data_IF_826905128389
#
_entry.id   IF_826905128389
#
_cell.length_a   1.000
_cell.length_b   1.000
_cell.length_c   1.000
_cell.angle_alpha   90.00
_cell.angle_beta   90.00
_cell.angle_gamma   90.00
#
_symmetry.space_group_name_H-M   'P 1'
#
loop_
_entity.id
_entity.type
_entity.pdbx_description
1 polymer ?
#
# COMPACT_ATOMS: atom_id res chain seq x y z
N UNK A 1 -44.28 -1.03 -7.83
CA UNK A 1 -43.47 -1.47 -7.65
C UNK A 1 -42.21 -1.01 -7.63
N UNK A 2 -42.20 -0.61 -6.65
CA UNK A 2 -40.07 0.52 -6.56
C UNK A 2 -39.13 -0.69 -7.70
N UNK A 3 -38.68 -0.03 -8.58
CA UNK A 3 -38.37 -0.65 -9.32
C UNK A 3 -36.58 -0.84 -8.72
N UNK A 4 -35.72 -2.16 -8.41
CA UNK A 4 -34.85 -2.22 -7.92
C UNK A 4 -33.57 -1.20 -8.68
N UNK A 5 -33.23 -0.18 -7.48
CA UNK A 5 -31.97 0.38 -8.05
C UNK A 5 -30.83 -0.74 -8.45
N UNK A 6 -29.99 -0.58 -9.93
CA UNK A 6 -28.67 -0.98 -10.78
C UNK A 6 -27.74 -0.80 -9.44
N UNK A 7 -26.95 -1.95 -9.22
CA UNK A 7 -25.71 -1.46 -8.10
C UNK A 7 -24.27 -1.48 -8.93
N UNK A 8 -23.52 -0.61 -8.51
CA UNK A 8 -22.11 -0.17 -9.17
C UNK A 8 -21.05 -0.78 -8.24
N UNK A 9 -20.00 -1.72 -8.31
CA UNK A 9 -19.23 -2.11 -7.69
C UNK A 9 -18.25 -1.50 -7.36
N UNK A 10 -17.39 -0.18 -6.72
CA UNK A 10 -15.83 0.71 -7.08
C UNK A 10 -14.95 -0.77 -7.12
N UNK A 11 -14.07 -0.52 -7.75
CA UNK A 11 -12.29 -1.43 -7.26
C UNK A 11 -11.59 -0.27 -7.72
N UNK A 12 -10.91 0.36 -6.77
CA UNK A 12 -9.59 1.57 -6.77
C UNK A 12 -8.71 1.05 -5.82
N UNK A 13 -7.47 1.70 -5.84
CA UNK A 13 -6.84 1.53 -5.20
C UNK A 13 -6.91 2.02 -3.47
N UNK A 14 -6.49 1.36 -2.63
CA UNK A 14 -7.30 1.21 -1.35
C UNK A 14 -6.61 2.26 -0.29
N UNK A 15 -5.08 2.07 -0.61
CA UNK A 15 -4.41 3.23 0.10
C UNK A 15 -3.39 3.85 -0.96
N UNK A 16 -2.80 4.66 -0.47
CA UNK A 16 -1.89 5.72 -1.80
C UNK A 16 -0.55 4.36 -1.60
N UNK A 17 0.14 4.14 -2.02
CA UNK A 17 1.76 3.26 -2.36
C UNK A 17 3.04 4.55 -2.17
N UNK A 18 3.59 3.76 -1.27
CA UNK A 18 5.04 5.05 -1.04
C UNK A 18 5.60 5.74 -2.19
N UNK A 19 5.52 5.20 -3.53
CA UNK A 19 6.11 6.24 -4.30
C UNK A 19 5.16 7.23 -4.84
N UNK A 20 4.03 7.36 -3.88
CA UNK A 20 3.33 8.21 -4.55
C UNK A 20 2.92 9.19 -3.70
N UNK A 21 3.23 8.90 -2.39
CA UNK A 21 2.96 9.67 -1.79
C UNK A 21 2.95 11.00 -1.05
N UNK A 22 4.40 11.63 -2.17
CA UNK A 22 4.29 12.62 -2.12
C UNK A 22 3.86 13.36 -2.85
N UNK A 23 3.37 12.99 -4.03
CA UNK A 23 2.76 13.26 -5.04
C UNK A 23 1.41 13.53 -4.86
N UNK A 24 0.68 13.26 -4.09
CA UNK A 24 -0.85 13.18 -3.74
C UNK A 24 -1.01 14.25 -2.38
N UNK A 25 -1.49 14.95 -2.73
CA UNK A 25 -1.83 16.24 -1.58
C UNK A 25 -2.33 15.90 0.10
N UNK A 26 -3.04 14.68 0.01
CA UNK A 26 -3.84 14.40 1.21
C UNK A 26 -2.99 12.52 1.49
N UNK A 27 -2.01 12.48 0.88
CA UNK A 27 -0.97 11.23 0.83
C UNK A 27 -1.59 10.04 1.14
N UNK A 28 -1.74 9.64 2.28
CA UNK A 28 -2.38 8.13 2.60
C UNK A 28 -3.91 7.88 2.65
N UNK A 29 -4.57 8.98 2.89
CA UNK A 29 -5.90 9.20 2.44
C UNK A 29 -6.37 9.98 1.33
N UNK A 30 -5.58 10.08 0.28
CA UNK A 30 -5.96 10.53 -1.26
C UNK A 30 -7.06 9.57 -2.00
N UNK A 31 -6.44 8.25 -1.51
CA UNK A 31 -7.78 7.57 -2.52
C UNK A 31 -9.21 7.44 -1.39
N UNK A 32 -9.30 7.79 -0.71
CA UNK A 32 -10.44 7.88 1.01
C UNK A 32 -11.36 8.68 0.27
N UNK A 33 -10.20 9.85 0.11
CA UNK A 33 -11.15 11.51 -0.61
C UNK A 33 -11.56 10.43 -1.87
N UNK A 34 -10.93 10.30 -3.17
CA UNK A 34 -11.28 9.88 -4.47
C UNK A 34 -12.90 9.02 -4.17
N UNK A 35 -12.63 7.99 -3.38
CA UNK A 35 -13.18 7.18 -3.21
C UNK A 35 -14.88 7.91 -2.15
N UNK A 36 -15.17 8.78 -1.34
CA UNK A 36 -16.47 9.46 -0.54
C UNK A 36 -16.78 10.69 -1.46
N UNK A 37 -15.72 11.63 -1.90
CA UNK A 37 -16.21 12.92 -2.39
C UNK A 37 -16.23 13.02 -4.22
N UNK A 38 -15.49 11.95 -4.55
CA UNK A 38 -16.13 11.66 -6.17
C UNK A 38 -16.20 10.77 -6.92
N UNK A 39 -16.13 9.18 -6.48
CA UNK A 39 -16.61 8.03 -6.75
C UNK A 39 -18.16 8.15 -6.25
N UNK A 40 -18.08 7.65 -5.47
CA UNK A 40 -19.97 7.40 -4.44
C UNK A 40 -20.63 8.57 -5.44
N UNK A 41 -20.05 9.51 -5.24
CA UNK A 41 -21.36 10.98 -5.51
C UNK A 41 -21.67 10.35 -7.26
N UNK A 42 -20.40 10.13 -7.60
CA UNK A 42 -20.60 10.03 -9.48
C UNK A 42 -21.36 9.07 -9.87
N UNK A 43 -21.51 7.84 -9.04
CA UNK A 43 -22.28 6.37 -8.99
C UNK A 43 -23.52 6.67 -8.84
N UNK A 44 -23.99 7.56 -7.75
CA UNK A 44 -25.11 8.19 -7.55
C UNK A 44 -25.99 8.67 -8.40
N UNK A 45 -25.16 9.68 -8.79
CA UNK A 45 -25.67 10.71 -9.91
C UNK A 45 -26.09 10.05 -11.05
N UNK A 46 -25.49 8.90 -11.25
CA UNK A 46 -25.57 8.12 -12.73
C UNK A 46 -26.64 6.98 -12.24
N UNK A 47 -27.57 6.95 -11.17
CA UNK A 47 -28.40 6.08 -11.05
C UNK A 47 -28.31 4.93 -10.45
N UNK A 48 -27.08 4.86 -10.14
CA UNK A 48 -26.64 3.43 -9.31
C UNK A 48 -26.91 3.47 -7.54
N UNK A 49 -26.78 2.30 -6.95
CA UNK A 49 -26.57 2.42 -5.64
C UNK A 49 -24.85 1.41 -5.79
N UNK A 50 -24.05 2.35 -5.37
CA UNK A 50 -22.30 2.46 -5.28
C UNK A 50 -22.09 1.30 -3.97
N UNK A 51 -21.07 0.43 -4.60
CA UNK A 51 -20.71 -0.50 -3.64
C UNK A 51 -19.11 -0.16 -3.19
N UNK A 52 -18.47 0.04 -2.29
CA UNK A 52 -17.60 0.47 -1.67
C UNK A 52 -16.62 -0.76 -1.55
N UNK A 53 -15.37 -0.72 -1.49
CA UNK A 53 -14.24 -2.09 -1.88
C UNK A 53 -14.13 -2.64 0.10
N UNK A 54 -14.24 -1.45 0.76
CA UNK A 54 -13.91 -1.51 2.08
C UNK A 54 -15.26 -2.68 2.75
N UNK A 55 -14.61 -4.02 2.83
CA UNK A 55 -15.56 -4.99 3.79
C UNK A 55 -14.61 -4.70 4.94
N UNK A 56 -15.38 -5.43 6.23
CA UNK A 56 -14.35 -5.55 7.49
C UNK A 56 -13.84 -7.43 7.49
N UNK A 57 -12.24 -7.33 7.39
CA UNK A 57 -11.22 -8.59 7.47
C UNK A 57 -11.22 -8.68 6.37
N UNK A 58 -9.84 -9.48 6.71
CA UNK A 58 -8.85 -9.99 5.46
C UNK A 58 -9.46 -10.76 4.57
N UNK A 59 -10.35 -11.78 5.01
CA UNK A 59 -10.17 -12.85 4.68
C UNK A 59 -11.76 -12.98 3.75
N UNK A 60 -12.20 -12.45 4.91
CA UNK A 60 -14.00 -11.92 3.88
C UNK A 60 -13.76 -10.81 3.19
N UNK A 61 -12.80 -9.69 3.21
CA UNK A 61 -12.67 -9.32 2.00
C UNK A 61 -12.84 -9.62 0.68
N UNK A 62 -11.87 -10.96 0.54
CA UNK A 62 -11.65 -11.37 -0.71
C UNK A 62 -12.78 -11.97 -1.38
N UNK A 63 -13.41 -12.50 -0.85
CA UNK A 63 -14.96 -13.65 -0.96
C UNK A 63 -15.75 -12.60 -1.53
N UNK A 64 -15.85 -11.04 -0.60
CA UNK A 64 -16.69 -10.89 -1.00
C UNK A 64 -17.12 -9.63 -2.34
N UNK A 65 -15.13 -9.15 -2.80
CA UNK A 65 -14.87 -8.68 -3.95
C UNK A 65 -15.45 -9.18 -4.86
N UNK A 66 -14.99 -10.67 -4.97
CA UNK A 66 -15.14 -11.29 -6.09
C UNK A 66 -16.79 -11.54 -6.35
N UNK A 67 -17.76 -11.59 -5.49
CA UNK A 67 -19.11 -12.15 -5.23
C UNK A 67 -19.62 -10.14 -6.07
N UNK A 68 -19.12 -10.00 -5.78
CA UNK A 68 -19.44 -8.37 -6.29
C UNK A 68 -18.92 -7.57 -7.74
N UNK A 69 -17.57 -8.56 -7.85
CA UNK A 69 -17.49 -8.49 -9.34
C UNK A 69 -18.36 -9.25 -10.05
N UNK A 70 -18.57 -10.53 -9.80
CA UNK A 70 -19.57 -10.90 -10.06
C UNK A 70 -21.10 -10.83 -10.51
N UNK A 71 -21.46 -10.10 -9.34
CA UNK A 71 -23.41 -10.01 -9.36
C UNK A 71 -23.72 -8.39 -9.18
N UNK A 72 -22.63 -7.64 -9.46
CA UNK A 72 -22.92 -6.02 -9.49
C UNK A 72 -23.21 -6.00 -11.21
N UNK A 73 -24.16 -4.91 -11.71
CA UNK A 73 -24.44 -4.80 -13.02
C UNK A 73 -23.53 -3.90 -13.60
N UNK A 74 -22.85 -2.68 -12.80
CA UNK A 74 -21.68 -2.10 -13.14
C UNK A 74 -20.40 -2.69 -12.34
N UNK A 75 -19.32 -2.34 -13.08
CA UNK A 75 -18.04 -1.88 -12.27
C UNK A 75 -17.43 -0.83 -12.42
N UNK A 76 -17.16 0.29 -11.77
CA UNK A 76 -16.71 1.35 -11.98
C UNK A 76 -15.27 1.16 -11.14
N UNK A 77 -13.91 1.39 -12.21
CA UNK A 77 -12.55 0.33 -12.30
C UNK A 77 -12.08 2.27 -12.44
N UNK A 78 -11.12 2.13 -11.40
CA UNK A 78 -9.91 3.29 -11.05
C UNK A 78 -8.56 2.61 -11.12
N UNK A 79 -8.07 2.82 -12.27
CA UNK A 79 -6.77 2.63 -12.33
C UNK A 79 -5.28 3.03 -12.14
N UNK A 80 -5.73 4.37 -11.40
CA UNK A 80 -4.94 4.84 -10.79
C UNK A 80 -3.99 4.44 -10.25
N UNK A 81 -2.49 4.83 -10.52
CA UNK A 81 -1.23 4.08 -9.46
C UNK A 81 -0.83 3.32 -10.35
N UNK A 82 -1.49 2.97 -11.35
CA UNK A 82 -1.40 1.19 -11.69
C UNK A 82 -1.31 -0.14 -10.75
N UNK A 83 -2.40 0.07 -9.85
CA UNK A 83 -2.79 -0.97 -8.64
C UNK A 83 -2.67 -2.20 -9.45
N UNK A 84 -1.42 -3.19 -8.82
CA UNK A 84 -1.45 -4.41 -9.20
C UNK A 84 -3.44 -5.01 -8.35
N UNK A 85 -3.54 -5.11 -8.18
CA UNK A 85 -4.72 -5.71 -7.39
C UNK A 85 -5.99 -5.18 -7.99
N UNK A 86 -6.33 -3.93 -8.37
CA UNK A 86 -6.62 -3.19 -9.27
C UNK A 86 -7.28 -4.04 -10.68
N UNK A 87 -5.91 -4.36 -11.16
CA UNK A 87 -6.15 -4.88 -12.39
C UNK A 87 -6.12 -6.62 -12.43
N UNK A 88 -6.46 -6.78 -10.84
CA UNK A 88 -6.45 -8.50 -11.26
C UNK A 88 -8.25 -8.23 -10.84
N UNK A 89 -9.03 -7.81 -10.22
CA UNK A 89 -10.00 -7.17 -10.29
C UNK A 89 -11.00 -7.60 -11.50
N UNK A 90 -10.53 -6.40 -12.29
CA UNK A 90 -10.17 -5.94 -13.69
C UNK A 90 -10.50 -6.97 -14.68
N UNK A 91 -9.10 -7.22 -14.55
CA UNK A 91 -9.24 -9.18 -15.42
C UNK A 91 -10.40 -9.93 -14.93
N UNK A 92 -10.75 -10.58 -13.56
CA UNK A 92 -11.92 -11.46 -13.28
C UNK A 92 -13.13 -10.73 -13.83
N UNK A 93 -13.49 -9.31 -13.69
CA UNK A 93 -14.62 -9.01 -14.13
C UNK A 93 -14.20 -8.58 -15.77
N UNK A 94 -13.82 -8.80 -16.15
CA UNK A 94 -13.35 -8.62 -18.15
C UNK A 94 -13.61 -10.58 -18.34
N UNK A 95 -13.25 -11.01 -17.80
CA UNK A 95 -13.51 -12.28 -18.41
C UNK A 95 -14.82 -13.01 -18.03
N UNK A 96 -15.84 -12.94 -16.78
CA UNK A 96 -16.87 -12.50 -16.54
C UNK A 96 -17.70 -11.92 -18.02
N UNK A 97 -17.47 -11.67 -18.95
CA UNK A 97 -17.99 -10.23 -19.94
C UNK A 97 -19.12 -9.34 -19.81
N UNK A 98 -18.79 -8.81 -18.37
CA UNK A 98 -19.78 -7.96 -17.43
C UNK A 98 -19.08 -6.77 -17.77
N UNK A 99 -20.14 -5.47 -17.71
CA UNK A 99 -19.96 -4.22 -17.86
C UNK A 99 -18.98 -3.48 -17.25
N UNK A 100 -18.06 -2.96 -17.72
CA UNK A 100 -16.60 -1.70 -17.05
C UNK A 100 -16.82 -0.30 -17.19
N UNK A 101 -16.56 0.41 -16.77
CA UNK A 101 -16.42 2.02 -16.82
C UNK A 101 -15.25 1.94 -16.07
N UNK A 102 -14.06 2.43 -16.77
CA UNK A 102 -12.85 2.83 -16.60
C UNK A 102 -12.36 4.25 -16.38
N UNK A 103 -11.79 4.66 -15.10
CA UNK A 103 -11.96 6.11 -14.97
C UNK A 103 -9.75 5.86 -14.45
N UNK A 104 -9.09 7.26 -14.40
CA UNK A 104 -7.94 6.82 -13.43
C UNK A 104 -7.61 8.78 -13.25
N UNK A 105 -7.00 8.73 -12.55
CA UNK A 105 -6.57 10.28 -12.17
C UNK A 105 -5.74 10.61 -13.32
N UNK A 106 -5.39 12.43 -13.77
CA UNK A 106 -4.13 12.89 -14.34
C UNK A 106 -3.10 12.86 -13.97
N UNK A 107 -2.38 11.75 -12.58
CA UNK A 107 -1.02 11.93 -12.83
C UNK A 107 -0.41 10.29 -13.26
N UNK A 108 -1.66 9.55 -13.02
CA UNK A 108 -1.50 8.20 -14.14
C UNK A 108 -1.40 8.18 -15.64
N UNK A 109 -0.27 8.41 -16.09
CA UNK A 109 0.14 9.33 -17.61
C UNK A 109 -0.47 8.01 -18.24
N UNK A 110 0.24 6.95 -18.71
CA UNK A 110 -0.59 5.53 -19.39
C UNK A 110 -0.76 4.30 -18.80
N UNK A 111 -2.08 4.29 -19.03
CA UNK A 111 -2.44 2.62 -18.44
C UNK A 111 -1.82 1.31 -19.50
N UNK A 112 -1.64 0.72 -19.18
CA UNK A 112 -0.73 -0.04 -20.30
C UNK A 112 -1.80 -0.60 -21.26
N UNK A 113 -1.10 -0.72 -22.34
CA UNK A 113 -1.80 -1.34 -23.96
C UNK A 113 -2.64 -2.25 -23.74
N UNK A 114 -2.86 -3.16 -23.40
CA UNK A 114 -4.22 -3.99 -23.61
C UNK A 114 -5.49 -3.66 -23.18
N UNK A 115 -5.40 -2.33 -22.09
CA UNK A 115 -6.51 -2.02 -21.43
C UNK A 115 -6.31 -0.22 -21.75
N UNK A 116 -5.68 0.02 -22.87
CA UNK A 116 -5.52 1.68 -23.41
C UNK A 116 -6.74 1.85 -24.42
N UNK A 117 -7.56 0.76 -24.96
CA UNK A 117 -8.07 0.46 -25.86
C UNK A 117 -9.44 0.71 -25.54
N UNK A 118 -9.74 0.80 -24.03
CA UNK A 118 -10.82 1.29 -23.43
C UNK A 118 -11.00 2.83 -23.41
N UNK A 119 -11.93 3.32 -23.44
CA UNK A 119 -12.32 4.40 -23.27
C UNK A 119 -12.12 4.71 -21.93
N UNK A 120 -11.25 5.54 -21.24
CA UNK A 120 -11.36 5.77 -19.55
C UNK A 120 -11.15 7.38 -19.42
N UNK A 121 -11.94 7.66 -18.29
CA UNK A 121 -12.69 9.54 -18.02
C UNK A 121 -11.48 9.56 -17.01
N UNK A 122 -10.82 10.71 -17.83
CA UNK A 122 -9.39 11.41 -16.58
C UNK A 122 -10.78 12.08 -15.30
N UNK A 123 -9.49 11.83 -14.28
CA UNK A 123 -10.36 12.93 -13.30
C UNK A 123 -9.10 13.91 -12.81
N UNK A 124 -9.08 15.03 -11.95
CA UNK A 124 -8.17 15.71 -11.16
C UNK A 124 -8.00 15.40 -10.03
N UNK A 125 -6.80 14.54 -9.58
CA UNK A 125 -6.00 13.67 -8.15
C UNK A 125 -6.76 15.22 -7.12
N UNK A 126 -6.43 16.35 -7.31
CA UNK A 126 -6.21 17.36 -6.33
C UNK A 126 -8.03 17.57 -5.35
N UNK A 127 -8.72 16.97 -6.27
CA UNK A 127 -9.95 17.23 -5.67
C UNK A 127 -10.74 18.32 -5.18
N UNK A 128 -10.28 19.25 -6.32
CA UNK A 128 -10.54 20.86 -5.81
C UNK A 128 -12.10 21.06 -5.61
N UNK A 129 -12.49 21.82 -4.69
CA UNK A 129 -13.82 21.99 -4.12
C UNK A 129 -14.71 23.13 -5.60
N UNK A 130 -14.27 23.86 -5.78
CA UNK A 130 -14.58 24.53 -7.01
C UNK A 130 -15.14 23.26 -8.55
N UNK A 131 -14.10 22.82 -8.56
CA UNK A 131 -14.25 21.77 -10.17
C UNK A 131 -14.77 20.59 -9.24
N UNK A 132 -15.07 20.16 -8.18
CA UNK A 132 -15.78 18.24 -7.81
C UNK A 132 -16.82 18.17 -8.63
N UNK A 133 -18.03 19.42 -8.64
CA UNK A 133 -19.13 19.29 -8.67
C UNK A 133 -19.40 18.79 -10.36
N UNK A 134 -18.28 19.38 -11.11
CA UNK A 134 -18.88 19.21 -12.46
C UNK A 134 -17.63 18.21 -12.94
N UNK A 135 -16.43 17.81 -11.99
CA UNK A 135 -16.14 16.14 -12.13
C UNK A 135 -16.80 15.14 -11.90
N UNK A 136 -17.81 15.15 -10.81
CA UNK A 136 -18.79 14.47 -10.60
C UNK A 136 -19.83 14.07 -11.58
N UNK A 137 -20.21 15.73 -12.01
CA UNK A 137 -21.20 15.51 -13.49
C UNK A 137 -20.82 14.47 -14.66
N UNK A 138 -19.23 15.51 -14.96
CA UNK A 138 -19.07 14.42 -16.03
C UNK A 138 -18.72 13.08 -15.97
N UNK A 139 -17.95 12.22 -14.99
CA UNK A 139 -18.09 10.66 -14.35
C UNK A 139 -19.61 10.18 -14.62
N UNK A 140 -20.20 11.11 -13.82
CA UNK A 140 -21.92 10.18 -14.06
C UNK A 140 -22.39 9.85 -15.64
N UNK A 141 -22.33 11.24 -16.71
CA UNK A 141 -22.37 10.92 -17.68
C UNK A 141 -21.70 9.68 -18.61
N UNK A 142 -20.13 10.00 -18.03
CA UNK A 142 -19.41 8.90 -18.73
C UNK A 142 -19.43 7.24 -18.15
N UNK A 143 -19.88 6.89 -16.86
CA UNK A 143 -20.95 5.91 -16.36
C UNK A 143 -22.07 5.34 -17.20
N UNK A 144 -22.62 6.75 -17.43
CA UNK A 144 -24.43 6.41 -18.65
C UNK A 144 -23.67 5.98 -19.84
N UNK A 145 -22.83 6.80 -20.30
CA UNK A 145 -22.58 6.45 -21.43
C UNK A 145 -21.67 4.84 -22.21
N UNK A 146 -21.04 4.55 -20.87
CA UNK A 146 -20.33 3.33 -20.84
C UNK A 146 -21.12 1.99 -20.66
N UNK A 147 -22.45 2.14 -19.64
CA UNK A 147 -23.56 1.02 -20.05
C UNK A 147 -24.23 1.40 -21.55
N UNK A 148 -24.21 2.29 -21.89
CA UNK A 148 -25.28 2.22 -23.23
C UNK A 148 -24.10 1.63 -24.37
N UNK A 149 -23.08 1.97 -24.28
CA UNK A 149 -22.04 1.29 -25.76
C UNK A 149 -22.01 -0.27 -24.75
N UNK A 150 -21.70 -0.71 -23.98
CA UNK A 150 -21.32 -1.89 -23.32
C UNK A 150 -23.00 -2.92 -23.76
N UNK A 151 -23.88 -2.58 -23.42
CA UNK A 151 -25.54 -3.05 -23.86
C UNK A 151 -25.42 -4.38 -22.99
N UNK A 152 -24.84 -4.57 -21.81
CA UNK A 152 -24.50 -5.57 -21.22
C UNK A 152 -23.56 -6.59 -21.00
N UNK A 153 -22.55 -6.39 -21.92
CA UNK A 153 -21.26 -6.67 -22.00
C UNK A 153 -19.54 -6.12 -22.02
N UNK A 154 -18.95 -6.72 -21.63
CA UNK A 154 -17.59 -5.95 -21.75
C UNK A 154 -16.95 -6.00 -23.06
N UNK A 155 -16.25 -4.49 -23.38
CA UNK A 155 -16.25 -4.14 -24.96
C UNK A 155 -15.04 -4.80 -25.38
N UNK A 156 -13.84 -5.22 -24.40
CA UNK A 156 -12.87 -5.61 -24.59
C UNK A 156 -12.64 -7.11 -25.70
N UNK A 157 -13.78 -7.51 -25.10
CA UNK A 157 -14.04 -8.87 -25.75
C UNK A 157 -14.88 -8.24 -27.51
N UNK A 158 -15.25 -7.56 -27.53
CA UNK A 158 -15.76 -7.00 -28.88
C UNK A 158 -14.88 -6.49 -30.02
N UNK A 159 -13.86 -5.91 -29.13
CA UNK A 159 -12.38 -5.39 -29.87
C UNK A 159 -11.29 -6.12 -30.08
N UNK A 160 -11.23 -7.38 -29.02
CA UNK A 160 -10.24 -8.20 -29.24
C UNK A 160 -11.30 -9.61 -30.25
N UNK A 161 -12.45 -9.68 -30.35
CA UNK A 161 -13.30 -10.70 -31.13
C UNK A 161 -13.07 -12.29 -30.01
N UNK A 162 -13.08 -12.28 -29.02
CA UNK A 162 -12.90 -12.95 -28.29
C UNK A 162 -14.50 -13.88 -27.75
N UNK A 163 -14.76 -15.15 -27.71
CA UNK A 163 -16.05 -15.92 -27.94
C UNK A 163 -16.41 -16.58 -26.98
N UNK A 164 -15.27 -17.33 -26.12
CA UNK A 164 -15.61 -18.02 -24.68
C UNK A 164 -15.26 -17.36 -23.54
N UNK A 165 -16.49 -17.20 -22.61
CA UNK A 165 -16.88 -16.21 -21.72
C UNK A 165 -16.38 -17.41 -20.12
N UNK A 166 -15.74 -16.88 -19.03
CA UNK A 166 -15.64 -17.65 -17.92
C UNK A 166 -16.78 -17.47 -17.21
N UNK A 167 -16.76 -18.89 -16.32
CA UNK A 167 -18.43 -19.25 -16.11
C UNK A 167 -17.96 -19.82 -14.87
N UNK A 168 -19.53 -19.37 -13.40
CA UNK A 168 -18.61 -18.83 -12.54
C UNK A 168 -18.53 -20.95 -11.91
N UNK A 169 -17.69 -21.52 -11.09
CA UNK A 169 -17.84 -22.77 -10.79
C UNK A 169 -19.24 -22.92 -9.88
N UNK A 170 -19.66 -24.07 -10.58
CA UNK A 170 -20.88 -24.80 -9.75
C UNK A 170 -20.88 -25.85 -9.54
N UNK A 171 -19.66 -26.68 -9.45
CA UNK A 171 -19.08 -27.75 -8.60
C UNK A 171 -20.04 -26.99 -7.03
N UNK A 172 -19.88 -28.51 -6.10
CA UNK A 172 -19.59 -28.33 -4.74
C UNK A 172 -18.31 -27.93 -4.60
N UNK A 173 -18.05 -26.82 -4.24
CA UNK A 173 -16.04 -26.91 -3.47
C UNK A 173 -15.92 -28.15 -2.83
N UNK A 174 -15.93 -29.17 -3.68
CA UNK A 174 -15.99 -30.15 -2.58
C UNK A 174 -14.35 -30.33 -1.88
N UNK A 175 -14.84 -30.82 -0.44
CA UNK A 175 -14.09 -30.81 1.00
C UNK A 175 -12.44 -30.79 -0.01
N UNK A 176 -12.07 -31.41 -0.58
CA UNK A 176 -10.72 -31.42 -1.09
C UNK A 176 -9.94 -30.34 -1.43
N UNK A 177 -10.84 -29.28 -2.39
CA UNK A 177 -10.65 -27.57 -2.96
C UNK A 177 -10.49 -26.31 -1.39
N UNK A 178 -11.12 -26.82 -0.69
CA UNK A 178 -10.72 -26.17 0.41
C UNK A 178 -9.63 -26.75 1.17
N UNK A 179 -9.45 -27.72 1.31
CA UNK A 179 -7.75 -28.61 1.56
C UNK A 179 -6.85 -28.42 0.74
N UNK A 180 -6.86 -28.01 -0.25
CA UNK A 180 -6.00 -27.90 -1.34
C UNK A 180 -5.69 -26.32 -1.17
N UNK A 181 -6.30 -25.56 -1.13
CA UNK A 181 -6.50 -23.99 -0.77
C UNK A 181 -5.48 -23.97 0.57
N UNK A 182 -6.44 -24.67 1.88
CA UNK A 182 -5.17 -25.09 3.21
C UNK A 182 -3.92 -25.36 2.74
N UNK A 183 -3.93 -26.41 1.95
CA UNK A 183 -2.85 -26.89 1.83
C UNK A 183 -1.69 -26.36 1.46
N UNK A 184 -1.96 -25.34 0.42
CA UNK A 184 -1.47 -23.63 -0.30
C UNK A 184 -0.85 -22.60 0.57
N UNK A 185 -1.93 -22.60 1.56
CA UNK A 185 -1.83 -21.66 2.72
C UNK A 185 -0.66 -21.85 3.90
N UNK A 186 -0.95 -23.57 3.82
CA UNK A 186 0.49 -23.99 4.98
C UNK A 186 1.47 -24.35 4.28
N UNK A 187 1.76 -24.49 2.75
CA UNK A 187 2.80 -24.74 2.40
C UNK A 187 3.46 -23.05 2.03
N UNK A 188 2.69 -21.54 2.03
CA UNK A 188 2.57 -20.85 2.04
C UNK A 188 3.61 -20.27 3.49
N UNK A 189 2.99 -20.67 4.54
CA UNK A 189 3.14 -20.26 6.20
C UNK A 189 4.27 -21.58 6.05
N UNK A 190 4.64 -22.74 5.23
CA UNK A 190 6.20 -23.20 5.74
C UNK A 190 6.78 -22.78 5.37
N UNK A 191 6.91 -22.18 3.71
CA UNK A 191 7.87 -20.91 3.38
C UNK A 191 8.05 -19.73 4.12
N UNK A 192 7.25 -19.17 4.47
CA UNK A 192 7.33 -18.36 5.90
C UNK A 192 8.00 -18.41 6.43
N UNK A 193 7.71 -19.23 7.53
CA UNK A 193 8.37 -20.34 8.37
C UNK A 193 9.89 -20.46 8.21
N UNK A 194 10.18 -20.91 6.88
CA UNK A 194 11.42 -21.30 5.94
C UNK A 194 12.33 -20.37 6.19
N UNK A 195 11.71 -19.44 5.77
CA UNK A 195 12.35 -18.03 5.36
C UNK A 195 12.56 -17.43 6.84
N UNK A 196 11.86 -17.81 7.73
CA UNK A 196 12.14 -17.01 9.01
C UNK A 196 13.14 -18.28 9.75
N UNK A 197 13.36 -18.84 9.64
CA UNK A 197 14.17 -20.05 9.77
C UNK A 197 15.15 -20.10 9.46
N UNK A 198 15.42 -19.43 8.20
CA UNK A 198 16.57 -19.07 7.40
C UNK A 198 17.48 -17.98 7.81
N UNK A 199 16.26 -16.84 8.34
CA UNK A 199 16.76 -15.87 8.92
C UNK A 199 17.16 -15.91 10.11
N UNK A 200 16.73 -17.00 11.09
CA UNK A 200 17.51 -17.20 12.69
C UNK A 200 18.95 -17.98 12.24
N UNK A 201 18.82 -19.05 11.05
CA UNK A 201 19.94 -19.99 10.87
C UNK A 201 21.40 -18.64 9.63
N UNK A 202 20.67 -17.91 9.81
CA UNK A 202 21.55 -16.56 8.94
C UNK A 202 22.15 -16.17 10.07
N UNK A 203 21.90 -15.91 11.70
CA UNK A 203 22.55 -16.19 12.40
C UNK A 203 23.32 -17.82 12.94
N UNK A 204 23.78 -18.65 12.30
CA UNK A 204 25.42 -18.62 13.18
C UNK A 204 26.17 -19.14 11.95
N UNK A 205 26.37 -18.18 10.31
CA UNK A 205 27.30 -18.87 9.57
C UNK A 205 28.67 -17.81 10.52
N UNK A 206 29.33 -18.56 10.73
CA UNK A 206 30.99 -17.73 10.96
C UNK A 206 31.12 -17.90 9.91
N UNK A 207 31.75 -16.61 9.19
CA UNK A 207 32.56 -16.77 7.76
C UNK A 207 33.51 -16.77 7.95
N UNK A 208 33.64 -18.13 7.21
CA UNK A 208 35.17 -18.66 7.15
C UNK A 208 36.07 -17.51 6.16
N UNK A 209 36.89 -16.29 6.88
CA UNK A 209 37.51 -15.72 6.35
C UNK A 209 37.00 -14.24 6.60
N UNK A 210 36.22 -14.07 7.72
CA UNK A 210 36.27 -12.66 8.61
C UNK A 210 37.27 -12.32 9.43
N UNK A 211 38.34 -11.14 9.21
CA UNK A 211 38.71 -11.41 10.25
C UNK A 211 37.61 -10.99 11.49
N UNK A 212 37.56 -10.92 12.59
CA UNK A 212 36.89 -10.68 13.30
C UNK A 212 37.71 -9.65 13.73
N UNK A 213 37.57 -8.51 13.25
CA UNK A 213 37.76 -7.19 14.11
C UNK A 213 36.92 -7.32 15.38
N UNK A 214 38.03 -7.38 16.67
CA UNK A 214 37.71 -7.28 17.99
C UNK A 214 37.17 -6.30 18.31
N UNK A 215 35.54 -5.48 19.11
CA UNK A 215 35.23 -4.65 19.33
C UNK A 215 36.09 -3.55 20.02
N UNK A 216 37.49 -3.31 19.62
CA UNK A 216 38.55 -2.22 20.10
C UNK A 216 38.47 -1.78 18.43
N UNK A 217 38.58 -3.05 17.58
CA UNK A 217 38.83 -2.53 16.43
C UNK A 217 37.70 -1.75 15.44
N UNK A 218 36.34 -1.39 16.17
CA UNK A 218 35.37 -1.06 15.01
C UNK A 218 35.17 0.21 16.10
N UNK A 219 35.82 0.82 16.98
CA UNK A 219 35.60 1.84 17.84
C UNK A 219 36.21 2.85 16.83
N UNK A 220 37.45 2.75 16.21
CA UNK A 220 38.03 3.96 15.47
C UNK A 220 37.34 4.37 14.46
N UNK A 221 36.58 3.46 13.47
CA UNK A 221 35.76 2.68 12.52
C UNK A 221 34.45 4.10 12.38
N UNK A 222 33.95 3.55 14.24
CA UNK A 222 32.54 4.74 14.24
C UNK A 222 32.88 5.90 14.49
N UNK A 223 33.79 6.33 15.08
CA UNK A 223 34.64 7.64 15.14
C UNK A 223 34.84 8.76 14.14
N UNK A 224 35.07 7.46 12.73
CA UNK A 224 35.22 8.56 11.84
C UNK A 224 34.44 9.13 10.62
N UNK A 225 33.17 8.51 11.34
CA UNK A 225 32.26 8.58 10.91
C UNK A 225 31.10 9.77 11.73
N UNK A 226 30.88 10.29 12.50
CA UNK A 226 30.58 10.95 13.86
C UNK A 226 31.05 12.59 12.92
N UNK A 227 30.39 13.27 12.58
CA UNK A 227 30.20 14.73 12.51
C UNK A 227 30.84 15.09 13.71
N UNK A 228 31.31 16.53 13.12
CA UNK A 228 31.73 17.60 13.71
C UNK A 228 31.51 18.11 14.84
N UNK A 229 31.67 18.31 15.59
CA UNK A 229 30.84 18.59 17.29
C UNK A 229 30.21 17.34 17.71
N UNK A 230 29.90 16.38 17.58
CA UNK A 230 29.53 14.95 18.08
C UNK A 230 30.74 14.26 18.95
N UNK A 231 31.28 14.39 20.18
CA UNK A 231 31.65 13.60 20.93
C UNK A 231 31.38 12.67 21.62
N UNK A 232 32.67 11.55 21.53
CA UNK A 232 31.93 10.11 21.95
C UNK A 232 32.81 10.35 23.61
N UNK A 233 31.81 9.73 24.60
CA UNK A 233 31.94 9.75 25.55
C UNK A 233 32.31 8.35 26.52
N UNK A 234 31.22 7.09 25.85
CA UNK A 234 31.73 5.90 26.03
C UNK A 234 31.50 5.42 24.96
N UNK A 235 32.43 4.20 24.87
CA UNK A 235 31.82 2.70 23.87
C UNK A 235 32.07 1.36 24.12
N UNK A 236 30.63 0.85 24.33
CA UNK A 236 30.74 -0.76 25.26
C UNK A 236 30.13 -1.64 24.33
N UNK A 237 30.20 -2.84 24.83
CA UNK A 237 29.67 -3.60 24.36
C UNK A 237 29.07 -4.81 24.93
N UNK A 238 27.84 -4.78 24.63
CA UNK A 238 26.70 -5.44 25.01
C UNK A 238 26.25 -6.47 25.06
N UNK A 239 25.85 -7.71 26.27
CA UNK A 239 25.87 -9.16 26.38
C UNK A 239 25.43 -9.60 24.97
N UNK A 240 24.59 -8.98 23.61
CA UNK A 240 24.05 -9.71 22.80
C UNK A 240 25.05 -9.63 21.43
N UNK A 241 26.25 -9.16 21.25
CA UNK A 241 26.74 -8.79 20.40
C UNK A 241 27.14 -7.29 19.81
N UNK A 242 26.01 -6.71 20.37
CA UNK A 242 25.46 -5.18 19.78
C UNK A 242 26.69 -4.16 20.36
N UNK A 243 26.96 -2.98 19.31
CA UNK A 243 27.48 -2.14 20.44
C UNK A 243 26.95 -0.56 20.73
N UNK A 244 27.48 0.19 21.97
CA UNK A 244 26.53 1.07 22.37
C UNK A 244 27.72 2.21 22.46
N UNK A 245 27.01 3.73 22.28
CA UNK A 245 27.94 4.78 21.83
C UNK A 245 27.38 5.70 22.73
N UNK A 246 27.48 6.03 23.45
CA UNK A 246 27.26 7.24 24.51
C UNK A 246 28.28 8.97 23.58
N UNK A 247 27.58 9.90 23.74
CA UNK A 247 28.49 10.76 23.03
C UNK A 247 27.73 12.36 23.43
N UNK A 248 28.06 13.31 23.25
CA UNK A 248 27.43 14.49 23.74
C UNK A 248 27.69 15.63 22.51
N UNK A 249 26.55 16.64 22.69
CA UNK A 249 26.79 17.37 21.39
C UNK A 249 26.23 17.23 20.16
N UNK A 250 25.69 18.02 19.44
CA UNK A 250 24.48 17.74 18.32
C UNK A 250 24.32 17.07 17.12
N UNK A 251 23.88 15.65 17.17
CA UNK A 251 23.50 14.80 16.77
C UNK A 251 22.14 14.21 15.92
N UNK A 252 21.60 15.00 14.75
CA UNK A 252 21.04 15.03 14.43
C UNK A 252 20.03 13.57 13.99
N UNK A 253 18.78 13.24 14.31
CA UNK A 253 17.89 12.33 13.91
C UNK A 253 18.26 11.58 12.40
N UNK A 254 18.60 12.26 11.60
CA UNK A 254 18.73 11.83 10.51
C UNK A 254 20.30 10.90 10.16
N UNK A 255 21.22 12.04 10.56
CA UNK A 255 22.54 11.40 10.62
C UNK A 255 22.75 10.16 11.85
N UNK A 256 22.06 10.41 12.84
CA UNK A 256 22.09 8.59 13.67
C UNK A 256 21.72 7.96 12.80
N UNK A 257 20.63 7.42 12.36
CA UNK A 257 19.76 6.55 10.94
C UNK A 257 20.65 5.97 9.94
N UNK A 258 21.52 7.23 9.54
CA UNK A 258 22.28 6.97 8.14
C UNK A 258 23.76 6.02 9.00
N UNK A 259 23.87 6.38 10.67
CA UNK A 259 25.28 5.62 10.73
C UNK A 259 24.75 4.23 11.05
N UNK A 260 23.62 4.33 11.88
CA UNK A 260 22.92 2.75 12.14
C UNK A 260 23.14 1.91 11.27
N UNK A 261 22.31 2.42 9.93
CA UNK A 261 22.25 1.61 9.33
C UNK A 261 23.59 1.40 8.34
N UNK A 262 24.27 2.31 8.36
CA UNK A 262 25.80 2.10 7.57
C UNK A 262 26.52 0.81 8.60
N UNK A 263 26.59 0.75 9.85
CA UNK A 263 27.31 -0.42 10.52
C UNK A 263 26.70 -1.53 10.74
N UNK A 264 25.28 -1.25 10.57
CA UNK A 264 24.53 -2.74 10.72
C UNK A 264 24.98 -3.54 9.07
N UNK A 265 24.94 -2.75 7.79
CA UNK A 265 25.17 -3.15 6.60
C UNK A 265 26.39 -3.40 6.43
N UNK A 266 27.34 -2.80 6.94
CA UNK A 266 28.75 -3.28 6.76
C UNK A 266 29.46 -4.17 7.35
N UNK A 267 29.26 -4.52 8.75
CA UNK A 267 29.47 -5.12 9.98
C UNK A 267 28.63 -6.00 10.64
N UNK A 268 27.12 -6.05 10.81
CA UNK A 268 26.77 -6.83 10.77
C UNK A 268 26.10 -6.65 12.31
N UNK A 269 26.31 -5.53 13.02
CA UNK A 269 26.77 -5.36 14.35
C UNK A 269 25.47 -4.38 14.62
N UNK A 270 24.57 -4.09 15.33
CA UNK A 270 23.90 -2.79 15.52
C UNK A 270 24.54 -2.02 16.45
N UNK A 271 24.22 -1.03 16.14
CA UNK A 271 24.69 0.04 17.05
C UNK A 271 23.47 0.84 17.57
N UNK A 272 23.87 1.12 19.27
CA UNK A 272 23.19 1.84 19.73
C UNK A 272 23.67 3.12 20.40
N UNK A 273 22.82 4.07 20.12
CA UNK A 273 23.41 5.78 19.84
C UNK A 273 22.47 6.11 21.33
N UNK A 274 23.10 6.99 22.33
CA UNK A 274 23.23 7.27 23.55
C UNK A 274 23.35 8.70 23.99
N UNK A 275 22.48 9.75 23.95
CA UNK A 275 23.42 11.13 24.14
C UNK A 275 22.86 11.19 25.70
N UNK A 276 24.32 11.43 26.16
CA UNK A 276 24.46 12.32 27.48
C UNK A 276 23.43 13.29 27.57
N UNK A 277 22.74 13.38 29.18
CA UNK A 277 22.24 14.65 29.07
C UNK A 277 23.49 15.78 29.66
N UNK A 278 22.97 16.63 29.13
CA UNK A 278 23.63 18.24 29.27
C UNK A 278 23.29 18.67 30.53
N UNK A 279 24.48 19.06 31.38
CA UNK A 279 24.32 19.58 33.04
C UNK A 279 23.64 21.21 32.75
N UNK A 280 23.44 21.93 31.51
CA UNK A 280 22.44 22.75 31.72
C UNK A 280 21.07 21.95 31.28
N UNK A 281 20.50 21.26 32.09
CA UNK A 281 18.67 22.10 32.07
C UNK A 281 18.11 21.08 33.21
N UNK A 282 18.73 22.16 34.58
CA UNK A 282 17.89 21.55 35.51
C UNK A 282 17.80 23.04 36.28
N UNK A 283 17.76 24.45 35.46
CA UNK A 283 17.43 25.98 36.07
C UNK A 283 16.22 26.47 34.96
N UNK A 284 14.79 25.89 35.21
CA UNK A 284 13.69 26.40 34.32
C UNK A 284 12.33 25.32 34.95
N UNK A 285 11.86 25.12 36.36
CA UNK A 285 11.23 24.60 37.13
C UNK A 285 11.21 24.75 38.31
N UNK A 286 11.47 26.24 38.74
CA UNK A 286 11.07 26.40 40.46
C UNK A 286 10.61 28.08 40.46
N UNK A 287 9.48 27.81 39.85
CA UNK A 287 8.61 29.58 39.52
C UNK A 287 7.16 29.35 38.79
N UNK A 288 6.25 28.86 39.76
CA UNK A 288 4.69 29.07 39.13
C UNK A 288 4.25 28.28 40.49
N UNK A 289 4.50 28.50 41.92
CA UNK A 289 3.36 28.07 42.87
C UNK A 289 3.76 28.48 44.52
N UNK A 290 3.86 29.92 44.39
CA UNK A 290 3.38 30.78 45.53
C UNK A 290 3.44 32.53 45.57
N UNK A 291 2.52 32.95 45.06
CA UNK A 291 1.47 33.99 45.82
C UNK A 291 0.12 33.98 45.51
N UNK A 292 -0.62 34.67 46.70
CA UNK A 292 -1.65 34.60 46.94
C UNK A 292 -2.65 35.83 45.92
#
# INVERSE_FOLDING_TARGET
MAEKKKTCFIIMPISTSDPFLDKYRDGVEHFKHVLQCLLVPSVEAAGYKAISPIAKGSDLIQAEIISNLEQSDMVLCDMSCLNPNVFFEFGIRTSLNKPVCVVKDKLTEKVPFDTGILNHQEYRETLEPWELADEIKKLAEHIKTSEERCKGENMLWKYFGLRTEAKPYTGDSGTDAKMDYLTMQMDSLRHQVGNIHQRSERHVVQPEGSHMLDNESLFPVVLSYLPDGVEPTAFESRSDGDIQLTYTGPFSPINRYRLIQKIIKQYGVKLHLEREPSEETEDSQQGAEDDA
#
